data_IF_698022167381
#
_entry.id   IF_698022167381
#
_cell.length_a   1.000
_cell.length_b   1.000
_cell.length_c   1.000
_cell.angle_alpha   90.00
_cell.angle_beta   90.00
_cell.angle_gamma   90.00
#
_symmetry.space_group_name_H-M   'P 1'
#
loop_
_entity.id
_entity.type
_entity.pdbx_description
1 polymer ?
#
# COMPACT_ATOMS: atom_id res chain seq x y z
N UNK A 1 3.68 19.47 -17.79
CA UNK A 1 4.79 18.45 -17.81
C UNK A 1 4.71 17.87 -18.85
N UNK A 2 5.73 17.46 -19.51
CA UNK A 2 5.86 16.72 -20.71
C UNK A 2 5.89 16.10 -20.25
N UNK A 3 4.76 14.91 -21.14
CA UNK A 3 4.80 13.27 -20.94
C UNK A 3 5.80 12.53 -21.92
N UNK A 4 6.56 11.83 -21.15
CA UNK A 4 8.04 10.93 -22.31
C UNK A 4 7.22 10.12 -22.94
N UNK A 5 6.07 9.05 -21.99
CA UNK A 5 5.96 7.71 -22.76
C UNK A 5 4.78 7.81 -22.89
N UNK A 6 4.01 6.93 -23.46
CA UNK A 6 2.75 6.73 -23.41
C UNK A 6 2.09 6.07 -21.99
N UNK A 7 0.60 6.12 -22.15
CA UNK A 7 0.32 5.30 -20.38
C UNK A 7 0.44 4.21 -21.02
N UNK A 8 0.11 3.02 -21.96
CA UNK A 8 0.04 1.65 -21.74
C UNK A 8 1.24 1.28 -21.50
N UNK A 9 2.72 2.28 -21.86
CA UNK A 9 3.88 1.89 -21.63
C UNK A 9 4.32 2.12 -20.34
N UNK A 10 3.42 2.38 -19.14
CA UNK A 10 4.44 2.43 -17.95
C UNK A 10 3.15 1.57 -16.91
N UNK A 11 3.51 1.29 -15.92
CA UNK A 11 3.00 0.87 -14.40
C UNK A 11 3.00 2.13 -13.59
N UNK A 12 2.13 2.22 -12.91
CA UNK A 12 1.54 2.88 -11.51
C UNK A 12 2.40 1.81 -10.21
N UNK A 13 1.94 2.31 -9.18
CA UNK A 13 2.15 1.48 -7.93
C UNK A 13 1.37 0.59 -7.55
N UNK A 14 0.16 1.06 -7.82
CA UNK A 14 -1.34 0.11 -8.03
C UNK A 14 -1.09 -1.29 -8.69
N UNK A 15 -0.33 -0.86 -9.75
CA UNK A 15 -0.10 -1.80 -10.98
C UNK A 15 1.06 -2.72 -10.73
N UNK A 16 2.02 -2.39 -10.13
CA UNK A 16 3.26 -2.89 -9.50
C UNK A 16 2.44 -4.06 -8.39
N UNK A 17 1.76 -3.34 -7.43
CA UNK A 17 1.29 -4.09 -6.64
C UNK A 17 0.44 -5.67 -6.82
N UNK A 18 -0.35 -5.48 -7.33
CA UNK A 18 -1.18 -6.06 -8.57
C UNK A 18 -0.40 -7.52 -8.86
N UNK A 19 0.89 -7.06 -9.23
CA UNK A 19 1.97 -8.27 -10.10
C UNK A 19 2.68 -8.82 -9.00
N UNK A 20 2.67 -8.30 -7.21
CA UNK A 20 3.30 -8.96 -6.33
C UNK A 20 4.13 -8.21 -6.11
N UNK A 21 4.89 -6.76 -6.12
CA UNK A 21 6.00 -5.93 -5.97
C UNK A 21 5.02 -5.64 -4.26
N UNK A 22 6.16 -5.54 -3.25
CA UNK A 22 5.89 -5.26 -2.36
C UNK A 22 6.44 -3.81 -2.01
N UNK A 23 6.55 -2.82 -1.08
CA UNK A 23 7.03 -1.72 -1.12
C UNK A 23 8.31 -1.79 -1.22
N UNK A 24 8.98 -2.81 -0.18
CA UNK A 24 10.47 -2.43 -0.03
C UNK A 24 11.28 -3.12 -0.95
N UNK A 25 10.57 -3.82 -2.27
CA UNK A 25 11.12 -4.18 -3.54
C UNK A 25 10.88 -3.15 -4.34
N UNK A 26 9.63 -2.30 -4.51
CA UNK A 26 9.75 -0.85 -5.26
C UNK A 26 10.88 0.05 -4.77
N UNK A 27 11.25 0.12 -3.43
CA UNK A 27 12.00 0.93 -3.09
C UNK A 27 13.81 0.52 -3.44
N UNK A 28 13.95 -1.18 -3.39
CA UNK A 28 15.29 -1.56 -3.65
C UNK A 28 15.35 -1.75 -5.20
N UNK A 29 14.47 -2.19 -6.26
CA UNK A 29 14.51 -2.00 -7.15
C UNK A 29 14.22 -0.97 -8.51
N UNK A 30 13.27 -0.14 -7.83
CA UNK A 30 12.62 1.34 -8.69
C UNK A 30 13.21 2.53 -7.98
N UNK A 31 14.03 2.50 -7.78
CA UNK A 31 14.67 4.51 -6.74
C UNK A 31 14.22 5.23 -7.41
N UNK A 32 14.13 4.95 -9.09
CA UNK A 32 13.77 6.74 -9.72
C UNK A 32 13.25 6.28 -10.82
N UNK A 33 11.52 7.22 -10.76
CA UNK A 33 10.64 6.68 -11.74
C UNK A 33 11.01 6.72 -13.23
N UNK A 34 10.51 6.69 -14.12
CA UNK A 34 10.25 7.19 -15.30
C UNK A 34 9.91 8.43 -15.95
N UNK A 35 8.85 8.31 -15.64
CA UNK A 35 7.79 9.61 -15.73
C UNK A 35 6.83 10.17 -14.61
N UNK A 36 6.44 11.09 -14.41
CA UNK A 36 5.73 11.93 -13.56
C UNK A 36 4.30 12.29 -14.15
N UNK A 37 3.16 12.01 -13.72
CA UNK A 37 1.77 12.99 -14.27
C UNK A 37 1.17 13.36 -12.61
N UNK A 38 0.23 13.72 -13.52
CA UNK A 38 -1.14 14.28 -12.29
C UNK A 38 -1.65 13.31 -12.02
N UNK A 39 -2.07 13.13 -10.34
CA UNK A 39 -3.21 11.64 -10.23
C UNK A 39 -4.33 12.38 -10.62
N UNK A 40 -4.80 11.02 -11.60
CA UNK A 40 -6.20 11.35 -11.68
C UNK A 40 -7.27 11.73 -11.74
N UNK A 41 -7.09 11.02 -9.69
CA UNK A 41 -8.69 10.86 -8.80
C UNK A 41 -8.42 12.49 -7.96
N UNK A 42 -7.07 12.90 -8.32
CA UNK A 42 -7.58 14.36 -7.09
C UNK A 42 -6.40 15.09 -7.65
N UNK A 43 -7.11 16.26 -8.47
CA UNK A 43 -5.85 17.15 -8.80
C UNK A 43 -4.86 17.90 -7.63
N UNK A 44 -5.54 17.99 -7.05
CA UNK A 44 -4.59 18.63 -5.51
C UNK A 44 -3.56 17.67 -4.51
N UNK A 45 -3.82 16.09 -5.14
CA UNK A 45 -3.37 15.08 -4.75
C UNK A 45 -1.70 15.71 -5.61
N UNK A 46 -0.41 14.66 -4.28
CA UNK A 46 1.15 15.03 -5.26
C UNK A 46 0.90 13.63 -6.37
N UNK A 47 2.13 14.25 -7.49
CA UNK A 47 2.52 13.36 -8.76
C UNK A 47 2.32 12.44 -8.65
N UNK A 48 1.88 11.35 -9.52
CA UNK A 48 1.85 9.68 -10.04
C UNK A 48 3.07 9.85 -10.08
N UNK A 49 3.87 8.82 -9.44
CA UNK A 49 5.42 8.24 -10.13
C UNK A 49 4.69 6.89 -11.01
N UNK A 50 5.79 6.93 -12.59
CA UNK A 50 5.58 5.44 -12.98
C UNK A 50 6.63 5.29 -13.63
N UNK A 51 6.86 3.71 -13.82
CA UNK A 51 7.88 3.08 -14.13
C UNK A 51 7.35 1.92 -15.78
N UNK A 52 8.55 2.21 -16.65
CA UNK A 52 8.32 1.61 -18.05
C UNK A 52 8.38 0.07 -17.66
N UNK A 53 7.35 -0.58 -18.10
CA UNK A 53 7.04 -1.92 -18.19
C UNK A 53 7.91 -2.71 -18.82
N UNK A 54 8.73 -1.97 -19.94
CA UNK A 54 9.94 -2.95 -20.02
C UNK A 54 10.80 -2.92 -19.18
N UNK A 55 11.61 -1.95 -18.34
CA UNK A 55 12.28 -1.91 -17.18
C UNK A 55 12.03 -3.18 -16.42
N UNK A 56 10.54 -3.32 -15.86
CA UNK A 56 9.98 -3.96 -14.91
C UNK A 56 9.94 -5.27 -15.38
N UNK A 57 10.14 -5.30 -16.36
CA UNK A 57 9.78 -7.37 -17.19
C UNK A 57 11.08 -7.60 -16.69
N UNK A 58 12.41 -7.02 -17.38
CA UNK A 58 13.59 -6.87 -17.15
C UNK A 58 14.12 -7.35 -15.64
N UNK A 59 13.46 -6.46 -15.04
CA UNK A 59 14.02 -6.96 -13.56
C UNK A 59 13.48 -8.19 -12.89
N UNK A 60 12.12 -8.40 -13.34
CA UNK A 60 11.12 -9.44 -12.95
C UNK A 60 11.79 -10.79 -13.56
N UNK A 61 13.00 -10.64 -14.73
CA UNK A 61 13.56 -11.97 -15.33
C UNK A 61 14.71 -12.35 -14.48
N UNK A 62 15.16 -11.21 -13.33
CA UNK A 62 16.37 -11.21 -12.62
C UNK A 62 16.27 -12.13 -11.89
N UNK A 63 17.56 -13.23 -11.58
CA UNK A 63 17.55 -14.24 -10.17
C UNK A 63 17.14 -13.83 -9.26
N UNK A 64 18.11 -12.37 -8.62
CA UNK A 64 18.20 -11.74 -7.61
C UNK A 64 16.68 -11.00 -6.95
N UNK A 65 15.96 -10.77 -8.48
CA UNK A 65 14.70 -10.32 -7.64
C UNK A 65 13.62 -11.30 -7.76
N UNK A 66 13.48 -12.85 -8.38
CA UNK A 66 13.03 -13.94 -8.40
C UNK A 66 13.15 -14.33 -6.89
N UNK A 67 14.74 -14.15 -6.24
CA UNK A 67 14.72 -14.63 -5.40
C UNK A 67 14.39 -13.94 -3.68
N UNK A 68 14.24 -13.13 -4.11
CA UNK A 68 13.27 -11.73 -3.27
C UNK A 68 11.98 -12.04 -3.21
N UNK A 69 11.41 -12.53 -4.59
CA UNK A 69 9.92 -12.62 -4.55
C UNK A 69 9.39 -13.93 -3.59
N UNK A 70 10.09 -15.08 -4.05
CA UNK A 70 9.59 -16.07 -3.36
C UNK A 70 9.70 -16.00 -1.91
N UNK A 71 10.90 -15.20 -1.51
CA UNK A 71 10.49 -15.00 -0.08
C UNK A 71 9.80 -14.03 0.51
N UNK A 72 9.34 -13.08 -0.38
CA UNK A 72 8.00 -12.18 0.12
C UNK A 72 7.03 -13.28 0.02
N UNK A 73 6.60 -13.86 -0.86
CA UNK A 73 5.59 -14.26 -1.31
C UNK A 73 5.68 -15.85 0.04
N UNK A 74 6.33 -16.46 0.63
CA UNK A 74 6.57 -17.57 1.17
C UNK A 74 5.98 -16.68 2.79
N UNK A 75 6.90 -15.30 2.99
CA UNK A 75 6.16 -14.94 3.83
C UNK A 75 5.15 -14.59 4.29
N UNK A 76 3.97 -14.38 3.47
CA UNK A 76 3.02 -13.69 2.85
C UNK A 76 2.35 -14.94 3.56
N UNK A 77 2.24 -16.49 2.78
CA UNK A 77 1.58 -17.47 3.63
C UNK A 77 2.04 -17.96 4.66
N UNK A 78 3.30 -17.54 5.43
CA UNK A 78 3.08 -17.97 6.75
C UNK A 78 2.25 -16.71 7.70
N UNK A 79 2.40 -16.13 7.26
CA UNK A 79 1.31 -14.98 8.26
C UNK A 79 0.07 -15.07 8.88
N UNK A 80 -0.30 -15.28 9.96
CA UNK A 80 -1.99 -15.39 10.15
C UNK A 80 -2.60 -14.24 9.75
N UNK A 81 -3.85 -14.54 9.53
CA UNK A 81 -4.40 -13.82 9.04
C UNK A 81 -4.60 -12.64 9.80
N UNK A 82 -4.17 -11.50 9.29
CA UNK A 82 -3.65 -10.45 10.30
C UNK A 82 -5.37 -9.88 10.50
N UNK A 83 -5.92 -10.11 11.73
CA UNK A 83 -6.88 -9.01 12.24
C UNK A 83 -6.64 -7.73 12.03
N UNK A 84 -6.95 -7.09 11.19
CA UNK A 84 -7.26 -5.82 11.35
C UNK A 84 -8.16 -5.36 12.20
N UNK A 85 -7.64 -4.76 13.57
CA UNK A 85 -8.50 -3.99 14.43
C UNK A 85 -9.24 -2.87 13.91
N UNK A 86 -10.47 -2.47 13.95
CA UNK A 86 -11.10 -1.71 12.98
C UNK A 86 -10.35 -0.47 14.06
N UNK A 87 -10.41 0.43 13.17
CA UNK A 87 -9.78 1.87 13.01
C UNK A 87 -10.91 2.20 14.15
N UNK A 88 -11.48 2.28 15.51
CA UNK A 88 -12.56 2.79 16.16
C UNK A 88 -12.32 4.23 15.85
N UNK A 89 -13.30 4.76 15.43
CA UNK A 89 -13.90 5.94 15.19
C UNK A 89 -13.52 6.59 16.99
N UNK A 90 -13.53 8.26 17.06
CA UNK A 90 -13.28 8.88 18.25
C UNK A 90 -14.31 8.26 19.05
N UNK A 91 -15.91 8.54 18.50
CA UNK A 91 -17.50 8.19 18.72
C UNK A 91 -17.77 7.08 19.51
N UNK A 92 -17.26 6.15 18.71
CA UNK A 92 -17.12 4.37 19.09
C UNK A 92 -16.14 4.02 20.29
N UNK A 93 -15.06 4.87 20.60
CA UNK A 93 -14.63 4.66 21.72
C UNK A 93 -15.08 5.22 22.99
N UNK A 94 -15.70 6.66 22.61
CA UNK A 94 -16.40 7.58 23.43
C UNK A 94 -17.27 6.57 24.11
N UNK A 95 -17.93 5.76 23.42
CA UNK A 95 -19.52 5.06 23.19
C UNK A 95 -19.09 4.17 24.48
N UNK A 96 -17.93 3.23 23.85
CA UNK A 96 -17.52 2.16 24.63
C UNK A 96 -17.04 2.58 26.00
N UNK A 97 -16.51 3.56 25.95
CA UNK A 97 -15.93 4.03 27.50
C UNK A 97 -17.27 4.51 28.35
N UNK A 98 -18.39 5.08 28.03
CA UNK A 98 -19.38 5.39 28.58
C UNK A 98 -20.12 4.00 29.40
N UNK A 99 -20.21 2.83 28.18
CA UNK A 99 -21.12 1.76 28.21
C UNK A 99 -19.83 0.92 29.05
N UNK A 100 -18.82 0.94 29.44
CA UNK A 100 -17.84 0.04 30.25
C UNK A 100 -17.74 0.92 31.87
N UNK A 101 -18.03 2.32 32.30
CA UNK A 101 -18.27 3.28 33.10
C UNK A 101 -19.57 2.18 33.93
N UNK A 102 -20.89 2.62 32.65
CA UNK A 102 -22.04 2.38 33.42
C UNK A 102 -22.02 0.63 33.88
N UNK A 103 -21.30 -0.26 32.96
CA UNK A 103 -21.11 -1.98 33.41
C UNK A 103 -20.65 -2.05 34.58
N UNK A 104 -19.79 -1.03 35.23
CA UNK A 104 -18.19 -1.28 36.03
C UNK A 104 -18.98 -0.91 37.33
N UNK A 105 -20.06 0.19 37.37
CA UNK A 105 -20.86 0.27 38.77
C UNK A 105 -20.53 1.36 39.19
N UNK A 106 -19.85 2.04 38.25
CA UNK A 106 -19.65 3.48 38.77
C UNK A 106 -20.81 4.85 38.20
N UNK A 107 -21.82 4.27 38.07
CA UNK A 107 -22.93 5.19 37.59
C UNK A 107 -23.11 6.43 39.10
N UNK A 108 -22.41 7.12 39.28
CA UNK A 108 -23.04 8.58 39.81
C UNK A 108 -23.95 9.27 38.95
N UNK A 109 -24.93 9.86 39.09
CA UNK A 109 -25.89 10.07 40.07
C UNK A 109 -27.93 10.10 39.60
N UNK A 110 -28.17 9.33 41.08
CA UNK A 110 -30.07 10.05 41.05
C UNK A 110 -31.05 9.78 40.00
#
# INVERSE_FOLDING_TARGET
>A
MIKKYTRERLYSRPDLTERGWTKSMQDRYLPEPDDFRENPHYKCAGVMHLWLRARIHRIEKGKRFQATKARADARRAKLPERQSKPRMTALERRQTEHDAAYAAGDGYYD
#
